data_IF_221712550838
#
_entry.id   IF_221712550838
#
_cell.length_a   1.000
_cell.length_b   1.000
_cell.length_c   1.000
_cell.angle_alpha   90.00
_cell.angle_beta   90.00
_cell.angle_gamma   90.00
#
_symmetry.space_group_name_H-M   'P 1'
#
loop_
_entity.id
_entity.type
_entity.pdbx_description
1 polymer ?
#
# COMPACT_ATOMS: atom_id res chain seq x y z
N UNK A 1 66.39 -10.27 6.31
CA UNK A 1 64.68 -9.66 6.21
C UNK A 1 64.01 -10.31 6.95
N UNK A 2 63.04 -9.76 7.97
CA UNK A 2 62.47 -10.40 9.11
C UNK A 2 60.94 -10.64 8.58
N UNK A 3 60.38 -11.85 8.50
CA UNK A 3 59.02 -11.99 7.96
C UNK A 3 58.31 -12.25 9.30
N UNK A 4 57.66 -11.33 9.28
CA UNK A 4 56.59 -11.39 10.30
C UNK A 4 55.50 -12.60 10.38
N UNK A 5 55.65 -13.65 11.02
CA UNK A 5 54.72 -14.33 11.48
C UNK A 5 53.46 -14.62 11.53
N UNK A 6 52.39 -14.59 11.22
CA UNK A 6 51.25 -14.71 11.71
C UNK A 6 50.23 -15.70 11.93
N UNK A 7 50.38 -16.04 12.98
CA UNK A 7 49.45 -17.50 13.63
C UNK A 7 48.21 -17.37 13.54
N UNK A 8 46.99 -18.21 13.15
CA UNK A 8 45.93 -18.01 13.15
C UNK A 8 45.60 -19.26 14.44
N UNK A 9 45.25 -18.70 15.63
CA UNK A 9 44.48 -19.13 17.25
C UNK A 9 43.11 -18.73 17.28
N UNK A 10 41.91 -19.31 16.35
CA UNK A 10 40.61 -18.93 16.64
C UNK A 10 40.34 -19.49 18.18
N UNK A 11 39.58 -18.32 18.79
CA UNK A 11 39.50 -18.41 20.40
C UNK A 11 38.09 -19.17 20.48
N UNK A 12 37.54 -20.29 21.02
CA UNK A 12 36.20 -21.00 21.57
C UNK A 12 34.84 -19.63 20.96
N UNK A 13 34.87 -18.94 22.26
CA UNK A 13 33.81 -17.69 22.10
C UNK A 13 33.71 -17.41 20.75
N UNK A 14 34.46 -16.19 20.77
CA UNK A 14 34.44 -15.80 19.37
C UNK A 14 33.65 -17.11 18.11
N UNK A 15 34.43 -18.15 17.75
CA UNK A 15 34.12 -18.97 17.13
C UNK A 15 32.48 -19.21 17.32
N UNK A 16 32.15 -19.58 18.45
CA UNK A 16 30.83 -19.76 18.65
C UNK A 16 30.02 -18.86 18.06
N UNK A 17 29.87 -17.73 18.44
CA UNK A 17 29.25 -16.47 18.42
C UNK A 17 28.95 -16.25 16.63
N UNK A 18 30.03 -16.52 15.77
CA UNK A 18 30.14 -16.39 14.63
C UNK A 18 29.54 -17.52 14.28
N UNK A 19 29.49 -18.63 14.48
CA UNK A 19 28.55 -19.72 13.80
C UNK A 19 27.10 -19.71 14.04
N UNK A 20 26.73 -18.81 14.87
CA UNK A 20 25.27 -18.50 15.32
C UNK A 20 25.17 -17.31 14.75
N UNK A 21 25.68 -16.22 14.74
CA UNK A 21 25.46 -14.74 13.93
C UNK A 21 25.62 -14.89 12.88
N UNK A 22 26.31 -15.31 11.90
CA UNK A 22 26.53 -15.32 10.64
C UNK A 22 25.10 -16.13 10.04
N UNK A 23 24.93 -17.35 9.84
CA UNK A 23 23.87 -18.13 9.66
C UNK A 23 22.41 -16.77 10.12
N UNK A 24 22.41 -16.68 10.99
CA UNK A 24 21.06 -15.66 11.52
C UNK A 24 20.61 -14.57 10.66
N UNK A 25 22.18 -13.85 9.97
CA UNK A 25 21.87 -12.75 9.42
C UNK A 25 22.03 -12.77 7.96
N UNK A 26 22.35 -13.89 7.78
CA UNK A 26 22.48 -14.37 6.33
C UNK A 26 20.59 -14.61 6.24
N UNK A 27 20.13 -16.11 6.88
CA UNK A 27 18.82 -15.88 6.88
C UNK A 27 17.67 -14.72 6.90
N UNK A 28 18.33 -13.95 7.95
CA UNK A 28 17.11 -12.29 7.74
C UNK A 28 17.47 -11.63 6.44
N UNK A 29 18.36 -11.70 5.85
CA UNK A 29 18.76 -11.11 4.70
C UNK A 29 17.76 -11.75 3.64
N UNK A 30 18.16 -13.16 3.43
CA UNK A 30 17.33 -13.94 2.71
C UNK A 30 15.77 -14.17 2.76
N UNK A 31 15.34 -13.66 4.04
CA UNK A 31 13.95 -13.37 4.10
C UNK A 31 13.38 -12.00 3.92
N UNK A 32 13.97 -10.85 3.78
CA UNK A 32 13.84 -9.60 3.49
C UNK A 32 13.86 -9.67 2.03
N UNK A 33 14.60 -10.26 1.15
CA UNK A 33 14.65 -10.32 -0.31
C UNK A 33 13.74 -10.79 -0.69
N UNK A 34 12.70 -11.88 0.58
CA UNK A 34 12.09 -12.90 -0.55
C UNK A 34 10.78 -11.73 -0.04
N UNK A 35 10.89 -11.11 0.85
CA UNK A 35 9.75 -10.34 0.96
C UNK A 35 9.50 -8.65 -0.14
N UNK A 36 11.03 -8.42 -0.36
CA UNK A 36 10.77 -7.63 -1.13
C UNK A 36 10.31 -8.12 -2.62
N UNK A 37 10.86 -9.47 -3.26
CA UNK A 37 10.03 -10.20 -4.61
C UNK A 37 8.93 -10.26 -4.65
N UNK A 38 8.20 -10.70 -3.67
CA UNK A 38 6.70 -10.73 -3.18
C UNK A 38 5.84 -9.57 -3.15
N UNK A 39 6.47 -8.34 -3.21
CA UNK A 39 5.88 -6.89 -3.15
C UNK A 39 6.15 -6.23 -4.46
N UNK A 40 7.27 -6.95 -5.19
CA UNK A 40 7.51 -6.71 -6.59
C UNK A 40 7.01 -7.12 -7.52
N UNK A 41 6.65 -8.56 -7.25
CA UNK A 41 5.63 -9.50 -7.73
C UNK A 41 4.17 -9.28 -8.30
N UNK A 42 3.67 -8.88 -6.77
CA UNK A 42 2.56 -7.91 -6.63
C UNK A 42 2.49 -7.06 -7.45
N UNK A 43 3.12 -5.81 -7.16
CA UNK A 43 3.21 -4.51 -8.10
C UNK A 43 3.02 -4.77 -9.64
N UNK A 44 3.71 -6.09 -10.12
CA UNK A 44 4.22 -6.05 -11.14
C UNK A 44 2.87 -6.31 -12.00
N UNK A 45 2.21 -7.22 -11.42
CA UNK A 45 1.05 -8.02 -11.40
C UNK A 45 -0.52 -6.69 -11.55
N UNK A 46 -0.38 -5.68 -10.45
CA UNK A 46 -1.73 -4.68 -9.89
C UNK A 46 -0.86 -3.77 -11.56
N UNK A 47 -0.07 -3.16 -12.03
CA UNK A 47 0.65 -2.51 -13.03
C UNK A 47 0.18 -3.03 -14.55
N UNK A 48 0.20 -4.40 -14.67
CA UNK A 48 -0.19 -5.18 -16.10
C UNK A 48 -1.56 -4.89 -15.98
N UNK A 49 -2.58 -5.20 -14.73
CA UNK A 49 -3.61 -5.16 -15.00
C UNK A 49 -4.30 -3.79 -15.47
N UNK A 50 -3.46 -2.69 -14.43
CA UNK A 50 -3.93 -1.13 -15.40
C UNK A 50 -3.98 -0.68 -16.81
N UNK A 51 -2.73 -1.73 -17.24
CA UNK A 51 -2.79 -1.14 -18.60
C UNK A 51 -3.74 -1.89 -19.82
N UNK A 52 -4.73 -3.11 -19.12
CA UNK A 52 -5.39 -3.89 -20.02
C UNK A 52 -6.35 -2.64 -20.66
N UNK A 53 -7.18 -3.29 -21.56
CA UNK A 53 -8.29 -2.14 -22.29
C UNK A 53 -8.94 -2.11 -21.03
N UNK A 54 -9.92 -0.94 -20.92
CA UNK A 54 -11.22 -0.41 -20.20
C UNK A 54 -12.10 -1.78 -20.79
N UNK A 55 -12.56 -2.54 -19.22
CA UNK A 55 -13.91 -2.89 -18.50
C UNK A 55 -14.86 -2.59 -19.15
N UNK A 56 -16.19 -2.71 -20.04
CA UNK A 56 -17.32 -1.80 -19.77
C UNK A 56 -17.72 -2.54 -18.03
N UNK A 57 -18.36 -2.37 -17.29
CA UNK A 57 -18.94 -3.05 -16.07
C UNK A 57 -20.35 -3.29 -16.70
N UNK A 58 -21.43 -4.29 -16.73
CA UNK A 58 -22.45 -4.43 -16.80
C UNK A 58 -22.79 -5.94 -15.99
N UNK A 59 -24.01 -6.45 -16.24
CA UNK A 59 -24.99 -7.43 -14.87
C UNK A 59 -24.29 -8.44 -14.51
N UNK A 60 -22.75 -9.10 -15.30
CA UNK A 60 -22.09 -10.21 -15.07
C UNK A 60 -20.68 -9.56 -14.96
N UNK A 61 -19.89 -9.25 -13.89
CA UNK A 61 -19.35 -9.02 -12.87
C UNK A 61 -18.30 -10.72 -12.79
N UNK A 62 -17.27 -10.93 -13.44
CA UNK A 62 -16.06 -11.55 -13.10
C UNK A 62 -15.68 -12.08 -11.96
N UNK A 63 -14.84 -12.43 -11.30
CA UNK A 63 -14.10 -12.79 -9.80
C UNK A 63 -13.55 -11.53 -9.37
N UNK A 64 -14.28 -10.45 -8.21
CA UNK A 64 -14.34 -9.20 -7.54
C UNK A 64 -12.54 -9.03 -7.42
N UNK A 65 -11.63 -10.51 -7.34
CA UNK A 65 -10.04 -10.17 -6.97
C UNK A 65 -9.52 -10.07 -8.04
N UNK A 66 -10.07 -10.38 -9.66
CA UNK A 66 -9.41 -10.31 -10.75
C UNK A 66 -10.04 -8.77 -11.42
N UNK A 67 -10.92 -7.73 -10.86
CA UNK A 67 -10.97 -6.78 -11.33
C UNK A 67 -10.33 -5.84 -10.46
N UNK A 68 -10.03 -5.97 -8.94
CA UNK A 68 -9.20 -4.89 -8.79
C UNK A 68 -7.82 -4.55 -9.36
N UNK A 69 -7.90 -3.66 -9.63
CA UNK A 69 -6.89 -2.58 -10.22
C UNK A 69 -6.77 -2.24 -11.19
N UNK A 70 -8.16 -3.17 -12.27
CA UNK A 70 -8.61 -2.83 -13.76
C UNK A 70 -9.17 -1.27 -13.68
N UNK A 71 -8.77 -0.70 -14.98
CA UNK A 71 -9.60 0.06 -15.45
C UNK A 71 -10.75 -0.26 -16.39
N UNK A 72 -12.06 0.54 -15.81
CA UNK A 72 -13.35 0.18 -16.01
C UNK A 72 -14.05 1.36 -16.85
N UNK A 73 -15.22 0.67 -17.18
CA UNK A 73 -16.24 2.30 -17.56
C UNK A 73 -17.58 1.75 -16.92
N UNK A 74 -18.26 1.96 -16.43
CA UNK A 74 -19.77 2.21 -15.81
C UNK A 74 -20.82 3.35 -16.38
N UNK A 75 -21.54 2.63 -16.89
CA UNK A 75 -22.66 3.85 -17.64
C UNK A 75 -23.97 4.42 -16.39
N UNK A 76 -24.49 5.11 -16.34
CA UNK A 76 -25.27 5.26 -15.29
C UNK A 76 -25.61 6.72 -14.56
N UNK A 77 -26.24 6.90 -13.46
CA UNK A 77 -26.82 8.12 -12.55
C UNK A 77 -26.17 7.90 -11.44
N UNK A 78 -25.86 9.21 -10.83
CA UNK A 78 -25.41 9.52 -9.52
C UNK A 78 -26.72 9.61 -8.73
N UNK A 79 -26.90 8.89 -7.46
CA UNK A 79 -27.44 9.27 -6.32
C UNK A 79 -27.05 10.15 -5.30
N UNK A 80 -26.81 10.99 -5.69
CA UNK A 80 -26.10 12.47 -4.53
C UNK A 80 -26.45 12.53 -3.37
N UNK A 81 -27.47 12.64 -3.24
CA UNK A 81 -28.67 11.88 -1.86
C UNK A 81 -28.05 11.01 -1.25
N UNK A 82 -27.06 10.11 -1.54
CA UNK A 82 -26.25 9.03 -0.58
C UNK A 82 -24.68 9.39 -0.78
N UNK A 83 -24.75 10.42 -0.67
CA UNK A 83 -23.01 11.13 -0.85
C UNK A 83 -22.48 11.34 -0.11
N UNK A 84 -21.17 10.47 0.47
CA UNK A 84 -20.42 10.53 1.90
C UNK A 84 -19.01 11.19 1.63
N UNK A 85 -18.54 11.63 2.70
CA UNK A 85 -17.33 12.17 2.68
C UNK A 85 -16.28 11.75 3.14
N UNK A 86 -14.95 10.97 3.20
CA UNK A 86 -14.33 10.55 4.16
C UNK A 86 -13.25 11.42 4.39
N UNK A 87 -12.94 11.57 5.67
CA UNK A 87 -11.97 12.53 6.31
C UNK A 87 -10.98 12.33 6.33
N UNK A 88 -10.03 13.35 6.71
CA UNK A 88 -8.61 13.08 7.14
C UNK A 88 -7.85 13.03 6.23
N UNK A 89 -8.23 13.16 4.68
CA UNK A 89 -7.58 12.62 3.66
C UNK A 89 -6.39 13.95 3.14
N UNK A 90 -5.48 13.35 2.92
CA UNK A 90 -4.09 14.24 2.70
C UNK A 90 -3.80 14.10 1.01
N UNK A 91 -3.62 15.18 0.54
CA UNK A 91 -3.18 15.95 -0.67
C UNK A 91 -2.18 16.84 -0.72
N UNK A 92 -1.01 16.76 -1.00
CA UNK A 92 0.18 17.51 -1.36
C UNK A 92 0.41 18.17 -0.12
N UNK A 93 0.18 17.71 1.26
CA UNK A 93 0.54 18.25 2.30
C UNK A 93 -0.87 19.03 3.16
N UNK A 94 -1.71 19.08 2.26
CA UNK A 94 -3.35 19.93 2.71
C UNK A 94 -4.22 18.57 3.28
N UNK A 95 -4.83 18.73 4.27
CA UNK A 95 -6.30 18.08 4.77
C UNK A 95 -7.26 18.32 3.62
N UNK A 96 -8.08 17.29 3.80
CA UNK A 96 -9.46 17.62 3.26
C UNK A 96 -10.15 16.08 3.10
N UNK A 97 -11.08 15.89 2.08
CA UNK A 97 -12.12 14.75 1.92
C UNK A 97 -11.78 14.23 0.43
N UNK A 98 -12.26 12.73 0.84
CA UNK A 98 -12.97 11.90 -0.72
C UNK A 98 -14.13 11.90 -0.58
N UNK A 99 -14.83 12.48 -1.88
CA UNK A 99 -16.14 12.34 -2.27
C UNK A 99 -17.10 10.91 -2.74
N UNK A 100 -17.33 10.03 -1.85
CA UNK A 100 -17.77 8.86 -2.50
C UNK A 100 -19.49 9.02 -3.02
N UNK A 101 -19.56 8.74 -4.33
CA UNK A 101 -20.96 8.79 -4.29
C UNK A 101 -21.53 7.66 -5.24
N UNK A 102 -22.41 7.09 -4.78
CA UNK A 102 -23.15 5.49 -5.28
C UNK A 102 -23.50 6.13 -6.78
N UNK A 103 -23.22 5.23 -7.72
CA UNK A 103 -23.85 5.34 -8.93
C UNK A 103 -24.33 4.09 -9.35
N UNK A 104 -26.08 4.25 -9.76
CA UNK A 104 -26.73 3.79 -10.10
C UNK A 104 -27.12 2.78 -11.79
N UNK A 105 -25.90 2.03 -11.80
CA UNK A 105 -25.72 1.52 -13.41
C UNK A 105 -27.27 1.15 -14.18
N UNK A 106 -27.20 1.26 -15.22
CA UNK A 106 -27.53 0.80 -16.20
C UNK A 106 -28.23 -0.58 -16.13
N UNK A 107 -27.33 -1.35 -15.56
CA UNK A 107 -27.59 -2.87 -15.03
C UNK A 107 -28.67 -2.98 -13.78
N UNK A 108 -29.02 -2.07 -13.37
CA UNK A 108 -29.29 -2.02 -12.27
C UNK A 108 -28.93 -1.78 -10.60
N UNK A 109 -27.47 -2.28 -10.86
CA UNK A 109 -26.24 -2.75 -10.13
C UNK A 109 -25.76 -1.00 -9.22
N UNK A 110 -25.60 -1.09 -8.35
CA UNK A 110 -24.86 0.11 -7.82
C UNK A 110 -23.48 -0.24 -7.35
N UNK A 111 -22.62 0.91 -7.90
CA UNK A 111 -21.18 0.92 -7.87
C UNK A 111 -21.26 2.00 -7.09
N UNK A 112 -20.01 1.89 -6.10
CA UNK A 112 -19.58 3.15 -5.10
C UNK A 112 -18.44 3.98 -6.46
N UNK A 113 -18.60 4.82 -6.42
CA UNK A 113 -17.71 5.87 -7.12
C UNK A 113 -16.74 7.10 -6.52
N UNK A 114 -15.72 6.85 -6.04
CA UNK A 114 -14.84 7.49 -5.44
C UNK A 114 -13.89 9.13 -6.49
N UNK A 115 -15.35 9.94 -5.74
CA UNK A 115 -15.37 11.38 -7.31
C UNK A 115 -13.75 12.01 -7.39
N UNK A 116 -13.25 11.74 -6.35
CA UNK A 116 -11.47 12.45 -6.15
C UNK A 116 -12.06 13.35 -4.45
N UNK A 117 -10.50 14.29 -4.12
CA UNK A 117 -10.42 14.69 -3.73
C UNK A 117 -10.62 16.11 -3.36
N UNK A 118 -11.00 16.57 -1.85
CA UNK A 118 -11.45 18.15 -1.87
C UNK A 118 -10.56 18.74 -0.62
N UNK A 119 -10.26 19.89 -0.86
CA UNK A 119 -9.28 20.55 0.35
C UNK A 119 -10.88 21.02 1.23
N UNK A 120 -10.20 20.75 2.16
CA UNK A 120 -11.25 21.38 3.91
C UNK A 120 -10.63 20.63 4.95
N UNK A 121 -11.57 21.29 6.18
CA UNK A 121 -11.28 20.99 7.27
C UNK A 121 -12.33 21.47 8.51
N UNK A 122 -12.23 20.26 9.35
CA UNK A 122 -13.60 19.78 10.11
C UNK A 122 -15.07 19.77 9.37
N UNK A 123 -16.17 20.55 9.40
CA UNK A 123 -16.95 20.88 8.83
C UNK A 123 -16.93 21.76 7.57
N UNK A 124 -15.93 22.47 7.43
CA UNK A 124 -15.87 23.41 5.84
C UNK A 124 -15.06 22.74 4.79
N UNK A 125 -16.05 22.42 3.80
CA UNK A 125 -15.96 21.79 2.20
C UNK A 125 -16.76 22.68 1.25
N UNK A 126 -16.06 22.69 -0.03
CA UNK A 126 -16.74 23.01 -0.94
C UNK A 126 -16.95 22.13 -1.69
N UNK A 127 -18.71 21.78 -1.60
CA UNK A 127 -18.93 20.38 -2.51
C UNK A 127 -18.87 21.19 -3.82
N UNK A 128 -18.20 20.38 -4.81
CA UNK A 128 -18.23 20.60 -6.01
C UNK A 128 -19.78 19.98 -6.71
N UNK A 129 -20.78 20.47 -7.59
CA UNK A 129 -21.96 20.24 -8.20
C UNK A 129 -21.97 18.83 -8.61
N UNK A 130 -23.02 18.19 -8.12
CA UNK A 130 -23.17 17.18 -8.45
C UNK A 130 -24.25 16.83 -9.56
N UNK A 131 -23.78 16.38 -10.82
CA UNK A 131 -24.71 16.25 -11.93
C UNK A 131 -25.89 15.95 -11.77
N UNK A 132 -27.33 16.38 -12.12
CA UNK A 132 -28.69 16.03 -12.12
C UNK A 132 -28.95 14.57 -12.19
N UNK A 133 -29.45 13.93 -10.99
CA UNK A 133 -29.89 12.45 -10.79
C UNK A 133 -30.42 12.09 -12.51
N UNK A 134 -31.20 12.90 -13.28
CA UNK A 134 -31.65 12.68 -15.08
C UNK A 134 -30.54 12.56 -15.64
N UNK A 135 -29.20 12.95 -15.29
CA UNK A 135 -27.67 12.84 -16.17
C UNK A 135 -27.63 11.43 -16.66
N UNK A 136 -27.66 11.01 -17.79
CA UNK A 136 -26.61 9.25 -17.67
C UNK A 136 -25.25 10.18 -18.40
N UNK A 137 -24.03 9.52 -17.27
CA UNK A 137 -23.00 9.62 -17.20
C UNK A 137 -21.97 8.30 -17.54
N UNK A 138 -21.02 8.59 -17.90
CA UNK A 138 -20.24 7.57 -18.73
C UNK A 138 -18.87 8.00 -17.52
N UNK A 139 -18.91 7.28 -15.91
CA UNK A 139 -17.79 7.05 -15.39
C UNK A 139 -16.44 6.13 -15.95
N UNK A 140 -15.20 6.46 -16.12
CA UNK A 140 -14.43 6.10 -16.51
C UNK A 140 -13.34 5.90 -14.84
N UNK A 141 -12.93 5.09 -14.56
CA UNK A 141 -11.76 5.01 -13.19
C UNK A 141 -11.26 3.12 -13.11
N UNK A 142 -10.31 3.31 -11.93
CA UNK A 142 -9.88 1.76 -11.55
C UNK A 142 -10.63 1.39 -10.72
N UNK A 143 -10.47 -0.33 -10.33
CA UNK A 143 -11.36 -0.67 -9.18
C UNK A 143 -10.62 -0.62 -7.92
N UNK A 144 -11.22 -0.07 -6.81
CA UNK A 144 -10.30 -0.71 -6.05
C UNK A 144 -11.30 -1.40 -4.72
N UNK A 145 -10.47 -2.43 -4.19
CA UNK A 145 -11.92 -2.78 -2.83
C UNK A 145 -10.77 -1.67 -1.82
N UNK A 146 -12.11 -1.22 -1.03
CA UNK A 146 -11.89 -0.40 0.59
C UNK A 146 -11.19 -1.11 1.39
N UNK A 147 -10.18 -0.96 1.81
CA UNK A 147 -9.49 -1.81 3.08
C UNK A 147 -10.06 -1.03 4.26
N UNK A 148 -10.33 -2.09 5.63
CA UNK A 148 -10.96 -1.28 6.70
C UNK A 148 -9.55 -0.95 7.43
N UNK A 149 -9.52 0.26 8.60
CA UNK A 149 -8.08 0.37 9.14
C UNK A 149 -7.23 -0.84 9.96
N UNK A 150 -6.71 -0.91 10.02
CA UNK A 150 -6.18 -2.62 10.55
C UNK A 150 -5.99 -2.51 11.97
N UNK A 151 -6.29 -1.41 12.87
CA UNK A 151 -7.16 -1.35 14.15
C UNK A 151 -8.56 -1.22 13.83
N UNK A 152 -9.60 -2.25 14.15
CA UNK A 152 -10.71 -2.63 14.01
C UNK A 152 -11.41 -1.74 14.90
N UNK A 153 -11.50 -0.32 14.76
CA UNK A 153 -12.09 0.87 15.31
C UNK A 153 -13.46 0.81 14.49
N UNK A 154 -14.69 0.34 15.46
CA UNK A 154 -15.72 0.60 15.48
C UNK A 154 -16.64 1.99 15.34
N UNK A 155 -16.30 2.34 14.86
CA UNK A 155 -16.88 3.71 15.12
C UNK A 155 -18.46 3.95 14.43
N UNK A 156 -19.34 4.14 15.74
CA UNK A 156 -20.78 4.09 15.08
C UNK A 156 -21.01 5.47 14.75
N UNK A 157 -21.32 5.34 13.12
CA UNK A 157 -21.21 6.68 12.18
C UNK A 157 -22.78 7.15 12.60
N UNK A 158 -23.26 8.49 12.85
CA UNK A 158 -24.57 8.71 12.77
C UNK A 158 -25.44 8.78 11.64
N UNK A 159 -26.72 8.37 11.30
CA UNK A 159 -27.14 7.98 10.22
C UNK A 159 -28.10 9.73 9.90
N UNK A 160 -28.39 10.48 10.54
CA UNK A 160 -28.40 11.91 10.72
C UNK A 160 -28.42 12.92 9.93
N UNK A 161 -26.79 12.94 9.61
CA UNK A 161 -26.56 14.20 8.11
C UNK A 161 -26.82 13.57 7.17
N UNK A 162 -27.35 15.22 6.61
CA UNK A 162 -27.08 15.33 5.35
C UNK A 162 -25.98 14.69 4.23
N UNK A 163 -25.02 14.87 5.04
CA UNK A 163 -23.60 14.57 3.94
C UNK A 163 -22.78 14.34 5.31
N UNK A 164 -22.85 12.33 5.73
CA UNK A 164 -22.20 12.00 6.39
C UNK A 164 -20.72 11.96 6.00
N UNK A 165 -19.78 12.63 7.83
CA UNK A 165 -18.51 13.00 7.73
C UNK A 165 -17.96 10.98 8.34
N UNK A 166 -17.06 10.64 7.48
CA UNK A 166 -16.84 9.27 7.70
C UNK A 166 -15.41 9.09 8.12
N UNK A 167 -15.15 8.45 8.77
CA UNK A 167 -13.14 8.29 8.61
C UNK A 167 -12.71 7.05 8.43
N UNK A 168 -13.27 6.86 7.69
CA UNK A 168 -13.07 5.22 6.75
C UNK A 168 -13.92 4.81 5.96
N UNK A 169 -14.31 3.86 4.78
CA UNK A 169 -14.90 3.54 4.01
C UNK A 169 -14.85 2.39 4.41
N UNK A 170 -15.91 1.49 4.38
CA UNK A 170 -15.96 0.03 4.36
C UNK A 170 -17.41 -0.30 3.65
N UNK A 171 -17.32 -0.93 2.63
CA UNK A 171 -18.56 -1.80 2.09
C UNK A 171 -19.55 -1.72 2.70
N UNK A 172 -19.58 -2.51 3.76
CA UNK A 172 -20.39 -3.13 4.62
C UNK A 172 -20.71 -2.01 5.76
N UNK A 173 -20.41 -1.19 5.94
CA UNK A 173 -20.81 0.13 6.76
C UNK A 173 -21.44 1.15 5.73
N UNK A 174 -21.19 1.69 4.43
CA UNK A 174 -21.83 1.91 3.11
C UNK A 174 -23.58 1.37 3.03
N UNK A 175 -23.15 -0.47 2.71
CA UNK A 175 -24.60 -1.07 2.59
C UNK A 175 -25.61 -0.59 3.77
N UNK A 176 -24.93 -1.12 5.14
CA UNK A 176 -26.07 -1.01 6.08
C UNK A 176 -26.73 0.62 6.58
N UNK A 177 -25.26 1.50 6.37
CA UNK A 177 -25.80 3.40 6.23
C UNK A 177 -27.16 3.38 5.12
N UNK A 178 -26.62 2.73 4.08
CA UNK A 178 -27.38 3.34 2.69
C UNK A 178 -29.06 2.66 2.41
N UNK A 179 -28.89 1.24 3.38
CA UNK A 179 -29.81 0.73 3.01
C UNK A 179 -29.37 0.04 1.10
N UNK A 180 -28.50 -0.26 0.49
CA UNK A 180 -28.47 -0.26 -0.73
C UNK A 180 -27.52 -1.59 -1.10
N UNK A 181 -27.65 -2.34 -1.95
CA UNK A 181 -27.15 -3.62 -2.18
C UNK A 181 -26.05 -2.95 -3.28
N UNK A 182 -24.72 -2.69 -2.85
CA UNK A 182 -23.57 -2.49 -3.38
C UNK A 182 -22.92 -3.37 -4.23
N UNK A 183 -22.00 -3.18 -5.41
CA UNK A 183 -21.16 -3.93 -5.88
C UNK A 183 -19.64 -4.05 -4.46
N UNK A 184 -19.05 -5.18 -4.60
CA UNK A 184 -18.17 -4.96 -3.70
C UNK A 184 -16.61 -4.32 -4.11
N UNK A 185 -16.99 -3.78 -4.43
CA UNK A 185 -15.75 -2.55 -4.84
C UNK A 185 -16.07 -0.91 -5.32
N UNK A 186 -15.03 -0.47 -5.27
CA UNK A 186 -15.31 1.23 -5.69
C UNK A 186 -14.61 1.47 -6.80
N UNK A 187 -15.19 2.75 -7.68
CA UNK A 187 -14.70 2.90 -8.77
C UNK A 187 -13.96 4.28 -8.13
N UNK A 188 -12.14 4.42 -8.25
CA UNK A 188 -11.93 5.69 -8.50
C UNK A 188 -11.76 6.41 -9.46
N UNK A 189 -12.51 7.30 -9.63
CA UNK A 189 -12.49 7.56 -10.73
C UNK A 189 -11.20 8.43 -11.72
N UNK A 190 -11.29 8.57 -13.21
CA UNK A 190 -9.93 8.64 -13.87
C UNK A 190 -10.12 10.45 -13.42
N UNK A 191 -8.61 10.75 -13.82
CA UNK A 191 -8.30 12.30 -13.41
C UNK A 191 -9.57 13.07 -14.97
N UNK A 192 -9.78 14.25 -14.54
CA UNK A 192 -10.24 15.34 -15.51
C UNK A 192 -10.30 16.50 -15.06
N UNK A 193 -9.82 17.35 -15.73
CA UNK A 193 -9.16 18.86 -15.21
C UNK A 193 -10.76 19.41 -15.14
N UNK A 194 -12.18 19.11 -15.50
CA UNK A 194 -13.11 20.13 -15.76
C UNK A 194 -13.79 19.55 -14.29
N UNK A 195 -13.73 19.06 -13.18
CA UNK A 195 -14.72 18.58 -12.40
C UNK A 195 -14.95 19.26 -10.92
N UNK A 196 -13.37 19.97 -10.50
CA UNK A 196 -13.05 20.63 -9.25
C UNK A 196 -12.30 19.92 -8.02
N UNK A 197 -12.23 18.23 -8.48
CA UNK A 197 -11.73 17.15 -7.86
C UNK A 197 -10.31 16.95 -8.05
N UNK A 198 -9.57 16.70 -7.18
CA UNK A 198 -8.02 16.14 -7.23
C UNK A 198 -8.63 14.93 -7.22
N UNK A 199 -8.14 13.99 -8.45
CA UNK A 199 -8.35 12.84 -8.62
C UNK A 199 -6.59 12.07 -9.24
N UNK A 200 -5.87 12.22 -7.94
CA UNK A 200 -4.59 11.18 -7.95
C UNK A 200 -4.32 10.56 -7.09
N UNK A 201 -4.60 9.27 -7.33
CA UNK A 201 -4.51 8.29 -6.44
C UNK A 201 -3.39 7.65 -6.21
N UNK A 202 -2.70 7.84 -5.02
CA UNK A 202 -1.63 7.26 -4.80
C UNK A 202 -1.44 5.52 -4.95
N UNK A 203 -0.14 5.28 -6.01
CA UNK A 203 -0.34 3.93 -6.25
C UNK A 203 -0.26 3.13 -5.39
N UNK A 204 -0.38 1.95 -4.46
CA UNK A 204 -0.05 1.42 -3.50
C UNK A 204 1.26 1.32 -3.80
N UNK A 205 2.72 2.25 -3.61
CA UNK A 205 4.26 1.64 -3.43
C UNK A 205 4.40 0.69 -2.91
N UNK A 206 4.65 -0.45 -3.29
CA UNK A 206 5.44 -1.58 -2.89
C UNK A 206 6.66 -1.12 -2.26
N UNK A 207 6.65 -0.73 -0.83
CA UNK A 207 8.20 -0.52 -0.37
C UNK A 207 9.15 -1.47 -0.31
N UNK A 208 9.51 -2.28 -1.42
CA UNK A 208 10.51 -3.33 -1.94
C UNK A 208 12.00 -2.96 -1.61
N UNK A 209 12.17 -1.24 -2.43
CA UNK A 209 13.65 -0.89 -1.13
C UNK A 209 13.62 -0.73 -0.07
N UNK A 210 12.97 -0.79 1.01
CA UNK A 210 13.00 -0.49 2.25
C UNK A 210 13.63 -2.30 2.82
N UNK A 211 12.75 -3.23 1.97
CA UNK A 211 13.44 -4.40 2.13
C UNK A 211 14.71 -4.67 1.40
N UNK A 212 14.34 -4.03 0.50
CA UNK A 212 16.22 -4.29 -0.07
C UNK A 212 17.33 -4.23 0.74
N UNK A 213 16.81 -2.55 1.24
CA UNK A 213 18.05 -1.79 2.14
C UNK A 213 18.10 -2.76 3.26
N UNK A 214 17.05 -3.28 4.07
CA UNK A 214 16.89 -4.10 5.33
C UNK A 214 18.26 -5.36 4.93
N UNK A 215 17.85 -6.15 4.06
CA UNK A 215 18.40 -7.67 3.09
C UNK A 215 20.21 -7.22 3.31
N UNK A 216 20.34 -5.72 2.98
CA UNK A 216 22.22 -5.22 2.70
C UNK A 216 22.84 -5.07 4.06
N UNK A 217 21.59 -4.76 5.14
CA UNK A 217 21.98 -4.07 6.18
C UNK A 217 22.39 -5.53 7.28
N UNK A 218 21.80 -6.71 7.03
CA UNK A 218 21.81 -7.58 7.66
C UNK A 218 23.37 -8.50 7.20
N UNK A 219 23.56 -8.27 5.41
CA UNK A 219 24.50 -9.12 5.03
C UNK A 219 25.82 -8.25 5.67
N UNK A 220 25.98 -6.78 5.36
CA UNK A 220 26.69 -5.96 6.45
C UNK A 220 27.07 -6.53 7.70
N UNK A 221 25.99 -6.58 8.26
CA UNK A 221 26.23 -7.53 9.80
C UNK A 221 26.89 -8.62 10.31
N UNK A 222 26.58 -10.00 9.09
CA UNK A 222 27.34 -11.19 8.78
C UNK A 222 28.69 -10.70 8.63
N UNK A 223 29.30 -9.73 7.51
CA UNK A 223 30.59 -9.51 6.79
C UNK A 223 31.30 -9.43 8.21
N UNK A 224 30.65 -7.88 8.81
CA UNK A 224 31.43 -7.31 10.31
C UNK A 224 31.55 -8.62 11.40
N UNK A 225 30.59 -8.79 11.42
CA UNK A 225 30.99 -10.22 12.93
C UNK A 225 32.16 -11.25 11.98
N UNK A 226 32.30 -11.41 10.75
CA UNK A 226 33.12 -12.40 10.46
C UNK A 226 34.42 -11.67 10.20
N UNK A 227 34.83 -10.27 9.99
CA UNK A 227 35.49 -9.99 10.00
C UNK A 227 36.72 -9.61 11.16
N UNK A 228 35.92 -8.95 12.09
CA UNK A 228 36.33 -8.54 13.55
C UNK A 228 36.50 -10.51 14.20
N UNK A 229 35.76 -11.61 13.96
CA UNK A 229 36.51 -12.58 14.59
C UNK A 229 37.60 -13.29 13.56
N UNK A 230 38.14 -12.98 12.40
CA UNK A 230 39.50 -13.29 11.76
C UNK A 230 40.39 -12.36 12.21
N UNK A 231 39.99 -11.27 12.58
CA UNK A 231 41.06 -10.10 13.38
C UNK A 231 41.63 -10.87 14.66
N UNK A 232 40.85 -11.06 15.30
CA UNK A 232 40.40 -11.80 16.92
C UNK A 232 41.28 -13.03 16.90
N UNK A 233 41.39 -13.56 15.36
CA UNK A 233 42.09 -15.09 15.22
C UNK A 233 43.18 -14.98 15.11
N UNK A 234 43.58 -13.94 14.36
CA UNK A 234 45.54 -13.23 13.90
C UNK A 234 46.10 -12.62 15.13
N UNK A 235 46.80 -13.64 15.48
CA UNK A 235 47.98 -13.11 16.51
C UNK A 235 49.61 -13.01 15.74
N UNK A 236 49.92 -11.71 16.00
CA UNK A 236 51.85 -11.62 15.97
C UNK A 236 52.64 -12.46 16.68
N UNK A 237 52.99 -13.29 16.23
CA UNK A 237 54.83 -14.11 16.51
C UNK A 237 55.49 -13.72 16.95
N UNK A 238 55.57 -13.02 18.58
CA UNK A 238 57.23 -12.60 18.34
C UNK A 238 57.79 -13.59 18.23
N UNK A 239 58.79 -13.28 17.74
CA UNK A 239 60.31 -14.64 17.41
C UNK A 239 61.19 -13.82 19.10
N UNK A 240 61.00 -15.14 19.92
CA UNK A 240 61.91 -14.87 20.93
C UNK A 240 63.40 -15.16 20.21
N UNK A 241 64.24 -14.19 20.37
CA UNK A 241 66.05 -14.54 20.41
C UNK A 241 66.53 -15.14 21.31
N UNK A 242 66.62 -16.01 20.79
CA UNK A 242 67.54 -17.19 22.04
C UNK A 242 69.21 -16.00 21.76
N UNK A 243 69.80 -15.67 23.26
CA UNK A 243 70.67 -15.20 22.74
C UNK A 243 72.02 -16.40 23.19
N UNK A 244 72.33 -16.57 22.40
CA UNK A 244 73.40 -18.15 23.12
C UNK A 244 74.30 -18.13 24.55
#
# INVERSE_FOLDING_TARGET
>A
MSVNAHQFQPQAVPTVVVLILVPLFIGLGLWQLDRAEQKRTLAASLEMRSTLPELPLGAHLTDVGELEFRRVIAAGRFLGDKTVVIENRKHRGKRGFHVITPLLMESGQIVLVNRGWIPGEGKQMTMPDTPDSNTDLSIRGEVRIPQPPALGLDLKISPKEVMPHWPYLTLENFSDWSGLEILPFQILQAADDSSGFMRRWPLPKGNDAMHTGYAVQWFAFALIVMLIWLRLSIHKTDTTTIEV
#
